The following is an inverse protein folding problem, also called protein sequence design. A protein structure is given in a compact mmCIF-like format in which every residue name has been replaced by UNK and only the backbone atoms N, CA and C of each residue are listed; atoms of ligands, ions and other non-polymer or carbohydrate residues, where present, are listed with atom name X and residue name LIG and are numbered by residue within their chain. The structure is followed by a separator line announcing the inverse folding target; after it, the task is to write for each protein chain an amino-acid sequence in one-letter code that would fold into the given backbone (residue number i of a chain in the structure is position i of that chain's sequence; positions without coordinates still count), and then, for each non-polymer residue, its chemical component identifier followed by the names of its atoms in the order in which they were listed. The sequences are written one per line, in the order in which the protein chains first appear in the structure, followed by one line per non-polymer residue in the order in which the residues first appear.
data_IF_170971070372
#
_entry.id   IF_170971070372
#
_cell.length_a   1.000
_cell.length_b   1.000
_cell.length_c   1.000
_cell.angle_alpha   90.00
_cell.angle_beta   90.00
_cell.angle_gamma   90.00
#
_symmetry.space_group_name_H-M   'P 1'
#
loop_
_entity.id
_entity.type
_entity.pdbx_description
1 polymer ?
#
# COMPACT_ATOMS: atom_id res chain seq x y z
N UNK A 1 3.50 0.94 -10.80
CA UNK A 1 2.46 0.26 -12.02
C UNK A 1 1.73 1.22 -11.92
N UNK A 2 1.25 1.52 -13.68
CA UNK A 2 0.17 1.88 -13.91
C UNK A 2 -0.50 1.47 -14.85
N UNK A 3 -1.40 0.32 -15.38
CA UNK A 3 -1.62 -0.10 -16.27
C UNK A 3 -3.43 -0.86 -16.06
N UNK A 4 -4.17 -0.96 -17.28
CA UNK A 4 -5.67 -1.49 -16.93
C UNK A 4 -5.76 -3.25 -16.18
N UNK A 5 -4.74 -4.17 -17.16
CA UNK A 5 -4.77 -5.65 -16.27
C UNK A 5 -3.87 -5.76 -15.82
N UNK A 6 -3.33 -4.96 -15.15
CA UNK A 6 -2.22 -5.36 -13.59
C UNK A 6 -3.06 -4.48 -12.33
N UNK A 7 -2.92 -5.20 -11.58
CA UNK A 7 -3.03 -4.74 -10.14
C UNK A 7 -2.32 -4.02 -9.13
N UNK A 8 -2.93 -3.20 -8.03
CA UNK A 8 -1.79 -2.69 -7.78
C UNK A 8 -0.39 -3.51 -6.48
N UNK A 9 -0.81 -4.82 -6.20
CA UNK A 9 0.54 -5.43 -5.85
C UNK A 9 1.33 -5.76 -7.01
N UNK A 10 1.24 -5.45 -8.32
CA UNK A 10 1.98 -5.75 -9.46
C UNK A 10 1.76 -7.27 -10.03
N UNK A 11 0.38 -7.56 -9.31
CA UNK A 11 0.29 -9.42 -10.06
C UNK A 11 -0.87 -9.07 -11.42
N UNK A 12 -0.71 -9.79 -12.33
CA UNK A 12 -1.11 -9.83 -13.75
C UNK A 12 -2.26 -10.90 -13.66
N UNK A 13 -3.51 -10.53 -14.12
CA UNK A 13 -4.61 -11.76 -14.66
C UNK A 13 -4.00 -11.82 -16.06
N UNK A 14 -3.44 -12.86 -16.02
CA UNK A 14 -3.18 -13.24 -17.83
C UNK A 14 -3.81 -14.83 -17.36
N UNK A 15 -4.80 -15.29 -18.54
CA UNK A 15 -5.26 -16.60 -18.73
C UNK A 15 -4.39 -17.56 -19.07
N UNK A 16 -3.21 -17.41 -20.06
CA UNK A 16 -2.52 -18.64 -19.85
C UNK A 16 -1.47 -18.73 -18.76
N UNK A 17 -1.49 -17.84 -17.44
CA UNK A 17 -1.16 -18.50 -15.99
C UNK A 17 -1.73 -18.98 -15.52
N UNK A 18 -3.23 -18.86 -15.76
CA UNK A 18 -4.28 -19.75 -15.31
C UNK A 18 -4.97 -20.85 -15.77
N UNK A 19 -6.07 -20.55 -16.19
CA UNK A 19 -6.98 -21.61 -16.79
C UNK A 19 -6.58 -22.30 -18.39
N UNK A 20 -5.30 -21.55 -18.92
CA UNK A 20 -5.32 -21.87 -20.42
C UNK A 20 -3.83 -21.69 -19.91
N UNK A 21 -2.93 -22.45 -19.06
CA UNK A 21 -1.89 -22.61 -19.02
C UNK A 21 -1.60 -23.96 -19.49
N UNK A 22 -0.56 -24.15 -20.26
CA UNK A 22 -0.12 -25.65 -21.34
C UNK A 22 1.42 -25.85 -20.82
N UNK A 23 1.44 -26.87 -20.30
CA UNK A 23 3.16 -27.24 -20.26
C UNK A 23 4.21 -27.06 -21.34
N UNK A 24 3.50 -26.92 -22.39
CA UNK A 24 3.83 -26.54 -23.89
C UNK A 24 4.66 -24.90 -23.82
N UNK A 25 4.19 -23.95 -23.06
CA UNK A 25 4.57 -22.70 -22.94
C UNK A 25 5.86 -22.51 -22.17
N UNK A 26 7.12 -21.89 -22.66
CA UNK A 26 8.37 -21.75 -22.37
C UNK A 26 8.04 -20.34 -21.96
N UNK A 27 8.92 -20.02 -20.73
CA UNK A 27 9.45 -18.55 -20.67
C UNK A 27 9.24 -17.24 -21.26
N UNK A 28 9.71 -17.71 -22.83
CA UNK A 28 9.93 -16.55 -23.91
C UNK A 28 8.15 -16.59 -24.48
N UNK A 29 7.18 -17.55 -24.72
CA UNK A 29 6.22 -17.39 -24.77
C UNK A 29 5.26 -16.47 -23.78
N UNK A 30 5.45 -17.03 -22.46
CA UNK A 30 4.95 -16.05 -21.18
C UNK A 30 5.10 -14.65 -21.27
N UNK A 31 6.39 -14.04 -21.71
CA UNK A 31 7.13 -12.83 -21.83
C UNK A 31 6.83 -11.91 -22.57
N UNK A 32 6.94 -12.33 -23.99
CA UNK A 32 5.60 -12.18 -25.49
C UNK A 32 4.22 -11.72 -24.80
N UNK A 33 3.65 -12.54 -24.02
CA UNK A 33 2.36 -12.31 -23.70
C UNK A 33 1.97 -10.92 -23.04
N UNK A 34 2.92 -11.09 -22.09
CA UNK A 34 2.76 -10.06 -20.94
C UNK A 34 3.53 -8.38 -21.90
N UNK A 35 4.24 -8.57 -22.98
CA UNK A 35 4.95 -7.43 -23.59
C UNK A 35 2.95 -7.16 -24.93
N UNK A 36 2.87 -8.30 -25.17
CA UNK A 36 1.62 -7.58 -26.03
C UNK A 36 0.21 -7.20 -25.07
N UNK A 37 0.16 -7.68 -23.85
CA UNK A 37 -0.86 -7.35 -22.66
C UNK A 37 -0.18 -5.89 -22.62
N UNK A 38 1.01 -5.51 -22.22
CA UNK A 38 1.34 -3.84 -22.33
C UNK A 38 1.07 -3.00 -23.11
N UNK A 39 1.38 -3.76 -24.13
CA UNK A 39 1.33 -2.62 -25.80
C UNK A 39 -0.40 -2.62 -25.92
N UNK A 40 -1.36 -3.67 -25.87
CA UNK A 40 -2.38 -3.72 -25.92
C UNK A 40 -3.53 -4.47 -24.74
N UNK A 41 -3.44 -3.28 -23.87
CA UNK A 41 -4.76 -3.94 -22.34
C UNK A 41 -6.05 -3.85 -23.09
N UNK A 42 -6.51 -4.35 -21.97
CA UNK A 42 -8.25 -5.02 -22.17
C UNK A 42 -8.95 -4.78 -21.13
N UNK A 43 -9.28 -3.22 -21.74
CA UNK A 43 -10.09 -2.28 -20.38
C UNK A 43 -11.26 -3.05 -20.14
N UNK A 44 -12.12 -4.11 -21.07
CA UNK A 44 -13.46 -4.89 -20.70
C UNK A 44 -12.99 -6.06 -19.65
N UNK A 45 -11.78 -5.91 -18.69
CA UNK A 45 -11.82 -6.76 -17.76
C UNK A 45 -10.83 -6.03 -16.53
N UNK A 46 -10.48 -4.90 -16.43
CA UNK A 46 -9.66 -4.19 -15.74
C UNK A 46 -9.39 -4.46 -14.64
N UNK A 47 -8.34 -5.01 -14.12
CA UNK A 47 -7.12 -5.28 -12.48
C UNK A 47 -7.04 -3.60 -12.01
N UNK A 48 -6.96 -2.51 -12.61
CA UNK A 48 -7.42 -1.12 -12.07
C UNK A 48 -8.09 -0.20 -13.39
N UNK A 49 -9.12 -0.16 -12.62
CA UNK A 49 -10.52 0.77 -13.19
C UNK A 49 -10.11 1.47 -13.40
N UNK A 50 -9.11 2.35 -12.61
CA UNK A 50 -9.30 3.88 -13.12
C UNK A 50 -7.88 3.67 -14.14
N UNK A 51 -7.35 3.18 -14.83
CA UNK A 51 -6.25 2.78 -15.32
C UNK A 51 -7.16 2.78 -16.73
N UNK A 52 -8.00 1.52 -16.65
CA UNK A 52 -8.98 1.14 -17.75
C UNK A 52 -10.00 2.09 -18.20
N UNK A 53 -10.59 3.70 -17.22
CA UNK A 53 -10.97 4.42 -17.80
C UNK A 53 -10.73 5.61 -18.34
N UNK A 54 -8.87 5.96 -17.83
CA UNK A 54 -8.49 7.31 -18.58
C UNK A 54 -7.85 6.47 -19.98
N UNK A 55 -8.03 5.14 -19.64
CA UNK A 55 -7.11 4.46 -21.71
C UNK A 55 -8.34 4.71 -22.12
N UNK A 56 -9.57 4.36 -21.99
CA UNK A 56 -10.94 4.67 -22.92
C UNK A 56 -11.61 5.95 -23.24
N UNK A 57 -11.46 6.86 -21.91
CA UNK A 57 -12.11 8.41 -22.22
C UNK A 57 -11.46 9.59 -22.05
N UNK A 58 -9.52 9.27 -21.96
CA UNK A 58 -8.83 10.37 -21.66
C UNK A 58 -7.18 9.83 -22.31
N UNK A 59 -6.88 9.53 -23.09
CA UNK A 59 -5.55 8.59 -23.33
C UNK A 59 -4.49 9.78 -23.25
N UNK A 60 -4.52 11.19 -23.58
CA UNK A 60 -3.35 12.03 -22.88
C UNK A 60 -2.98 12.12 -21.63
N UNK A 61 -4.50 11.87 -20.83
CA UNK A 61 -3.65 11.66 -19.34
C UNK A 61 -3.17 10.65 -18.98
N UNK A 62 -3.63 9.48 -19.59
CA UNK A 62 -3.54 7.88 -18.97
C UNK A 62 -1.88 7.46 -19.32
N UNK A 63 -1.92 8.34 -20.60
CA UNK A 63 0.17 8.20 -21.21
C UNK A 63 0.87 9.47 -20.18
N UNK A 64 0.42 10.60 -19.58
CA UNK A 64 0.72 11.18 -19.07
C UNK A 64 1.08 10.59 -17.83
N UNK A 65 0.56 9.92 -16.99
CA UNK A 65 0.72 9.16 -15.81
C UNK A 65 1.82 7.68 -15.99
N UNK A 66 1.54 7.19 -17.43
CA UNK A 66 2.09 6.23 -17.27
C UNK A 66 3.78 6.61 -17.13
N UNK A 67 3.83 7.76 -17.90
CA UNK A 67 5.32 8.54 -18.35
C UNK A 67 5.76 8.93 -17.05
N UNK A 68 5.02 9.52 -15.96
CA UNK A 68 5.66 9.34 -14.78
C UNK A 68 6.13 8.56 -13.86
N UNK A 69 5.03 7.29 -14.18
CA UNK A 69 5.51 5.84 -13.32
C UNK A 69 6.81 5.44 -13.92
N UNK A 70 6.76 5.32 -15.06
CA UNK A 70 8.43 5.23 -16.05
C UNK A 70 9.16 5.81 -15.54
N UNK A 71 8.95 6.95 -15.90
CA UNK A 71 10.51 7.87 -14.95
C UNK A 71 10.92 7.70 -13.12
N UNK A 72 9.71 7.53 -12.37
CA UNK A 72 10.07 6.74 -11.15
C UNK A 72 10.70 5.64 -11.45
N UNK A 73 10.79 4.72 -11.72
CA UNK A 73 10.93 3.22 -12.03
C UNK A 73 12.59 3.29 -11.97
N UNK A 74 13.23 3.85 -13.17
CA UNK A 74 14.74 4.50 -13.62
C UNK A 74 15.04 5.01 -12.21
N UNK A 75 14.48 5.40 -11.15
CA UNK A 75 15.10 5.89 -10.06
C UNK A 75 15.65 5.37 -8.79
N UNK A 76 13.84 4.53 -8.95
CA UNK A 76 14.10 3.06 -7.78
C UNK A 76 15.51 2.61 -7.86
N UNK A 77 16.10 2.03 -9.45
CA UNK A 77 16.93 1.38 -9.04
C UNK A 77 18.38 1.75 -8.91
N UNK A 78 18.77 2.96 -8.44
CA UNK A 78 19.55 3.65 -7.70
C UNK A 78 20.03 3.88 -6.44
N UNK A 79 18.57 3.24 -5.44
CA UNK A 79 18.83 3.44 -4.42
C UNK A 79 19.22 1.78 -3.89
N UNK A 80 18.99 0.57 -4.18
CA UNK A 80 19.49 -0.55 -3.67
C UNK A 80 21.01 -0.73 -4.01
N UNK A 81 21.63 0.23 -4.34
CA UNK A 81 23.42 -0.09 -4.48
C UNK A 81 24.22 0.35 -3.24
N UNK A 82 23.77 0.69 -2.34
CA UNK A 82 23.58 1.48 -1.17
C UNK A 82 23.49 1.09 0.29
N UNK A 83 22.92 0.17 0.61
CA UNK A 83 22.19 -0.47 1.60
C UNK A 83 23.01 -1.80 2.00
N UNK A 84 24.53 -1.81 2.34
CA UNK A 84 25.59 -2.85 2.85
C UNK A 84 26.33 -2.33 3.54
N UNK A 85 26.01 -1.59 4.54
CA UNK A 85 27.05 -0.96 5.61
C UNK A 85 26.25 -0.41 6.72
N UNK A 86 26.32 -1.06 7.65
CA UNK A 86 26.68 -1.81 8.74
C UNK A 86 25.95 0.05 10.17
N UNK A 87 25.08 -0.60 10.85
CA UNK A 87 25.18 -0.36 12.33
C UNK A 87 24.46 -1.22 13.31
N UNK A 88 25.45 -1.89 14.24
CA UNK A 88 24.89 -2.70 15.01
C UNK A 88 24.91 -1.43 16.24
N UNK A 89 23.83 -1.76 16.86
CA UNK A 89 24.33 -0.91 18.44
C UNK A 89 23.15 0.00 18.71
N UNK A 90 22.34 -0.33 19.40
CA UNK A 90 21.58 -0.06 20.49
C UNK A 90 20.01 -0.39 21.12
N UNK A 91 20.16 -1.19 22.10
CA UNK A 91 19.23 -2.62 22.28
C UNK A 91 18.59 -1.20 24.19
N UNK A 92 17.79 0.03 23.77
CA UNK A 92 17.42 0.19 25.22
C UNK A 92 16.19 -0.42 25.95
N UNK A 93 15.89 -0.90 26.77
CA UNK A 93 14.52 -1.46 27.55
C UNK A 93 13.62 -0.81 27.50
N UNK A 94 12.58 -1.27 27.89
CA UNK A 94 11.23 -0.85 28.20
C UNK A 94 10.98 -0.79 29.65
N UNK A 95 11.27 0.43 30.02
CA UNK A 95 10.75 0.77 31.91
C UNK A 95 9.15 1.27 31.57
N UNK A 96 8.29 0.81 32.01
CA UNK A 96 7.11 1.38 32.65
C UNK A 96 7.02 1.58 33.90
N UNK A 97 6.11 2.67 34.09
CA UNK A 97 5.87 3.95 34.98
C UNK A 97 5.09 3.25 36.03
N UNK A 98 5.47 3.31 37.43
CA UNK A 98 4.84 2.49 38.41
C UNK A 98 4.16 3.63 39.23
N UNK A 99 2.99 3.55 39.67
CA UNK A 99 2.20 3.86 40.72
C UNK A 99 2.76 4.49 42.10
N UNK A 100 2.94 5.83 42.72
CA UNK A 100 2.99 5.65 44.09
C UNK A 100 3.35 7.39 44.72
N UNK A 101 2.28 7.72 45.35
CA UNK A 101 2.17 9.05 46.24
C UNK A 101 1.51 9.57 46.82
N UNK A 102 1.42 9.04 48.33
CA UNK A 102 0.60 9.50 49.33
C UNK A 102 1.25 10.52 49.83
N UNK A 103 0.47 11.22 50.57
CA UNK A 103 0.81 12.57 51.58
C UNK A 103 -0.10 13.72 51.85
N UNK A 104 -0.31 13.78 53.22
CA UNK A 104 -1.74 14.09 53.78
C UNK A 104 -1.84 15.82 53.88
N UNK A 105 -3.03 16.65 53.90
CA UNK A 105 -3.49 17.33 55.37
C UNK A 105 -5.26 17.91 55.12
N UNK A 106 -5.85 17.44 56.18
CA UNK A 106 -7.26 17.90 56.27
C UNK A 106 -6.90 19.80 56.80
N UNK A 107 -7.91 20.38 56.99
CA UNK A 107 -9.17 20.09 57.72
C UNK A 107 -10.35 21.15 56.99
N UNK A 108 -11.75 20.85 57.14
CA UNK A 108 -13.17 21.40 58.13
C UNK A 108 -13.38 23.00 57.21
N UNK A 109 -14.55 23.22 56.53
CA UNK A 109 -16.09 23.17 57.90
C UNK A 109 -17.32 23.24 56.25
N UNK A 110 -18.14 22.97 57.04
CA UNK A 110 -19.77 23.32 56.79
C UNK A 110 -20.72 23.26 55.58
N UNK A 111 -21.61 22.54 56.31
CA UNK A 111 -23.48 22.47 56.00
C UNK A 111 -23.55 22.24 54.67
N UNK A 112 -25.09 21.80 54.35
CA UNK A 112 -26.03 21.73 54.78
C UNK A 112 -27.03 20.77 53.48
N UNK A 113 -28.05 20.33 53.92
CA UNK A 113 -28.75 19.38 52.66
C UNK A 113 -29.75 19.67 52.34
N UNK A 114 -30.01 19.54 51.05
CA UNK A 114 -31.96 19.59 50.57
C UNK A 114 -31.62 19.06 49.06
N UNK A 115 -32.04 18.38 48.57
CA UNK A 115 -33.69 17.18 49.32
C UNK A 115 -34.46 17.08 47.78
N UNK A 116 -35.21 15.99 47.52
CA UNK A 116 -36.20 15.00 47.52
C UNK A 116 -36.33 15.40 45.70
N UNK A 117 -36.45 14.59 45.26
CA UNK A 117 -37.10 14.14 44.11
C UNK A 117 -37.05 12.93 43.20
N UNK A 118 -38.05 11.90 43.47
CA UNK A 118 -38.10 10.86 42.51
C UNK A 118 -39.24 11.42 41.72
N UNK A 119 -39.13 10.60 40.40
CA UNK A 119 -39.69 9.72 39.52
C UNK A 119 -39.38 9.54 38.50
#
# INVERSE_FOLDING_TARGET
MFHPNVYNDGSICLDILQNRWSPTYDVAAILTSIQSLLDEPNPNSPANSLAAQLYQESRREYEKRVQQIVEQSWLNFGENEGEAEQKEGENTAIETPTEGGEGPSEPRDHDAPSGSGSV
#
